data_IF_375051335707
#
_entry.id   IF_375051335707
#
_cell.length_a   1.000
_cell.length_b   1.000
_cell.length_c   1.000
_cell.angle_alpha   90.00
_cell.angle_beta   90.00
_cell.angle_gamma   90.00
#
_symmetry.space_group_name_H-M   'P 1'
#
loop_
_entity.id
_entity.type
_entity.pdbx_description
1 polymer ?
#
# COMPACT_ATOMS: atom_id res chain seq x y z
N UNK A 1 77.92 21.83 6.83
CA UNK A 1 77.98 22.64 7.91
C UNK A 1 77.53 21.91 9.26
N UNK A 2 77.47 20.93 9.88
CA UNK A 2 77.45 20.72 11.07
C UNK A 2 75.92 19.46 10.77
N UNK A 3 76.20 18.02 10.84
CA UNK A 3 75.49 16.69 11.20
C UNK A 3 74.76 16.96 12.78
N UNK A 4 73.73 16.00 12.29
CA UNK A 4 73.19 15.24 13.97
C UNK A 4 72.10 15.87 14.39
N UNK A 5 70.77 15.06 14.23
CA UNK A 5 69.83 14.68 15.22
C UNK A 5 68.97 14.00 14.48
N UNK A 6 69.05 12.88 14.69
CA UNK A 6 68.49 11.29 15.61
C UNK A 6 67.02 11.22 15.51
N UNK A 7 66.72 10.48 15.16
CA UNK A 7 65.21 9.24 14.73
C UNK A 7 65.37 9.55 16.70
N UNK A 8 63.71 9.61 16.77
CA UNK A 8 62.60 9.05 18.00
C UNK A 8 61.76 8.23 17.32
N UNK A 9 61.14 7.21 17.29
CA UNK A 9 60.50 6.13 17.22
C UNK A 9 59.20 5.93 17.38
N UNK A 10 58.12 6.67 16.85
CA UNK A 10 56.78 6.39 17.82
C UNK A 10 55.64 5.03 17.33
N UNK A 11 56.44 4.25 17.61
CA UNK A 11 55.38 2.73 17.37
C UNK A 11 53.96 3.48 17.79
N UNK A 12 53.23 3.52 17.33
CA UNK A 12 51.17 2.83 17.52
C UNK A 12 51.33 1.53 16.93
N UNK A 13 51.49 0.75 17.74
CA UNK A 13 50.93 -0.41 17.27
C UNK A 13 49.63 -0.56 17.05
N UNK A 14 48.85 -0.70 15.66
CA UNK A 14 47.78 -0.95 15.83
C UNK A 14 47.47 -2.24 16.24
N UNK A 15 46.69 -2.30 17.12
CA UNK A 15 46.05 -3.20 17.60
C UNK A 15 44.69 -3.71 17.03
N UNK A 16 44.23 -4.62 16.70
CA UNK A 16 43.22 -5.18 15.63
C UNK A 16 42.41 -5.47 17.21
N UNK A 17 41.63 -4.34 17.48
CA UNK A 17 40.92 -4.72 18.46
C UNK A 17 38.94 -5.37 18.18
N UNK A 18 39.23 -6.15 17.93
CA UNK A 18 37.92 -7.22 17.03
C UNK A 18 36.90 -7.04 18.59
N UNK A 19 36.00 -5.82 18.27
CA UNK A 19 34.73 -5.72 19.43
C UNK A 19 34.07 -6.65 18.65
N UNK A 20 34.22 -7.61 19.62
CA UNK A 20 32.70 -8.69 19.27
C UNK A 20 31.63 -7.67 20.18
N UNK A 21 30.57 -7.29 19.69
CA UNK A 21 29.53 -6.70 19.98
C UNK A 21 28.73 -8.05 20.98
N UNK A 22 29.02 -8.04 21.98
CA UNK A 22 27.94 -8.54 22.68
C UNK A 22 26.59 -8.24 22.57
N UNK A 23 26.04 -9.24 21.95
CA UNK A 23 24.07 -8.57 21.88
C UNK A 23 23.58 -8.91 23.66
N UNK A 24 23.76 -7.71 24.62
CA UNK A 24 23.14 -7.91 25.40
C UNK A 24 21.56 -7.11 25.37
N UNK A 25 20.83 -7.82 24.67
CA UNK A 25 19.65 -7.97 24.77
C UNK A 25 19.13 -9.27 24.46
N UNK A 26 18.93 -9.60 26.29
CA UNK A 26 18.15 -10.11 26.28
C UNK A 26 16.60 -10.46 25.92
N UNK A 27 16.12 -10.33 25.07
CA UNK A 27 14.53 -10.39 25.03
C UNK A 27 13.90 -11.10 25.71
N UNK A 28 13.16 -10.03 26.61
CA UNK A 28 11.86 -11.30 27.69
C UNK A 28 11.27 -11.47 26.92
N UNK A 29 11.10 -13.13 27.03
CA UNK A 29 10.53 -13.93 26.78
C UNK A 29 8.85 -13.68 27.48
N UNK A 30 8.04 -12.74 27.01
CA UNK A 30 6.83 -12.74 26.86
C UNK A 30 6.12 -14.55 27.25
N UNK A 31 6.10 -14.56 28.47
CA UNK A 31 5.25 -15.80 28.46
C UNK A 31 3.93 -15.89 27.85
N UNK A 32 4.00 -16.73 26.87
CA UNK A 32 2.40 -16.76 26.17
C UNK A 32 1.76 -17.68 27.16
N UNK A 33 0.42 -17.46 27.27
CA UNK A 33 -0.56 -17.64 27.94
C UNK A 33 -0.97 -19.40 27.21
N UNK A 34 -0.31 -20.45 27.53
CA UNK A 34 -1.29 -21.66 27.27
C UNK A 34 -2.59 -21.37 26.83
N UNK A 35 -3.18 -21.57 25.46
CA UNK A 35 -4.43 -21.68 24.85
C UNK A 35 -4.75 -22.84 25.54
N UNK A 36 -5.77 -23.28 25.74
CA UNK A 36 -6.29 -24.81 26.31
C UNK A 36 -6.97 -24.78 25.04
N UNK A 37 -6.61 -25.98 24.22
CA UNK A 37 -6.57 -26.68 23.06
C UNK A 37 -8.01 -27.22 23.67
N UNK A 38 -9.13 -26.36 22.82
CA UNK A 38 -9.91 -27.25 22.60
C UNK A 38 -10.31 -28.02 21.00
N UNK A 39 -10.49 -29.34 21.23
CA UNK A 39 -10.45 -30.25 20.29
C UNK A 39 -11.99 -29.71 19.07
N UNK A 40 -11.76 -28.36 18.48
CA UNK A 40 -12.75 -28.12 17.59
C UNK A 40 -11.45 -28.15 16.53
N UNK A 41 -10.84 -29.14 15.33
CA UNK A 41 -10.55 -29.17 14.46
C UNK A 41 -11.37 -28.57 13.46
N UNK A 42 -11.38 -27.30 13.33
CA UNK A 42 -11.70 -26.12 12.33
C UNK A 42 -11.48 -26.38 11.01
N UNK A 43 -12.11 -27.17 9.86
CA UNK A 43 -11.74 -27.30 8.96
C UNK A 43 -10.90 -26.15 8.13
N UNK A 44 -10.19 -26.29 7.04
CA UNK A 44 -10.28 -24.72 6.19
C UNK A 44 -11.01 -25.09 4.70
N UNK A 45 -11.89 -23.62 4.17
CA UNK A 45 -13.14 -23.62 3.99
C UNK A 45 -12.75 -24.67 2.28
N UNK A 46 -13.67 -25.40 1.74
CA UNK A 46 -13.96 -26.05 0.55
C UNK A 46 -13.53 -24.80 -0.65
N UNK A 47 -12.04 -24.78 -0.54
CA UNK A 47 -12.27 -23.44 -2.06
C UNK A 47 -11.48 -24.09 -3.39
N UNK A 48 -12.38 -23.97 -4.63
CA UNK A 48 -12.23 -24.06 -5.45
C UNK A 48 -10.53 -24.33 -6.29
N UNK A 49 -10.28 -25.04 -6.64
CA UNK A 49 -9.24 -25.28 -7.42
C UNK A 49 -8.72 -24.15 -8.08
N UNK A 50 -9.34 -23.70 -8.84
CA UNK A 50 -9.28 -22.82 -10.10
C UNK A 50 -9.03 -21.35 -9.31
N UNK A 51 -8.62 -21.29 -7.96
CA UNK A 51 -8.82 -20.22 -7.62
C UNK A 51 -7.06 -19.93 -7.27
N UNK A 52 -6.34 -21.44 -7.48
CA UNK A 52 -5.26 -21.29 -7.24
C UNK A 52 -4.40 -20.92 -5.75
N UNK A 53 -4.89 -21.04 -5.07
CA UNK A 53 -5.03 -20.58 -3.52
C UNK A 53 -3.85 -22.19 -2.82
N UNK A 54 -3.02 -21.39 -1.87
CA UNK A 54 -1.81 -21.79 -1.83
C UNK A 54 -1.96 -21.99 0.34
N UNK A 55 -2.12 -22.55 0.65
CA UNK A 55 -2.43 -22.51 2.38
C UNK A 55 -1.17 -22.24 3.31
N UNK A 56 -0.89 -21.24 3.98
CA UNK A 56 0.28 -21.14 4.97
C UNK A 56 0.03 -21.33 5.94
N UNK A 57 0.97 -22.85 6.30
CA UNK A 57 0.46 -23.28 7.36
C UNK A 57 0.48 -22.42 9.02
N UNK A 58 -0.55 -22.46 9.83
CA UNK A 58 -0.66 -21.49 11.00
C UNK A 58 0.02 -22.56 12.03
N UNK A 59 1.30 -22.38 12.29
CA UNK A 59 2.62 -22.40 13.36
C UNK A 59 2.43 -21.48 14.62
N UNK A 60 1.31 -21.05 15.14
CA UNK A 60 0.64 -20.58 16.16
C UNK A 60 1.05 -19.00 15.70
N UNK A 61 0.92 -18.31 14.95
CA UNK A 61 1.00 -16.98 13.99
C UNK A 61 -0.19 -16.04 14.37
N UNK A 62 -1.32 -16.85 14.06
CA UNK A 62 -2.65 -16.16 14.26
C UNK A 62 -3.70 -16.86 14.73
N UNK A 63 -4.90 -16.50 14.90
CA UNK A 63 -6.10 -17.67 15.49
C UNK A 63 -5.92 -18.85 14.74
N UNK A 64 -6.50 -20.41 15.36
CA UNK A 64 -6.61 -21.34 14.47
C UNK A 64 -7.38 -21.79 13.43
N UNK A 65 -8.60 -20.72 13.80
CA UNK A 65 -9.64 -21.00 13.11
C UNK A 65 -9.70 -19.83 11.98
N UNK A 66 -8.20 -18.93 11.80
CA UNK A 66 -8.45 -18.08 10.72
C UNK A 66 -7.51 -18.76 9.79
N UNK A 67 -7.86 -19.08 8.22
CA UNK A 67 -6.89 -19.76 7.04
C UNK A 67 -6.62 -18.36 6.44
N UNK A 68 -4.97 -18.51 6.03
CA UNK A 68 -4.60 -17.50 5.29
C UNK A 68 -3.75 -18.36 4.18
N UNK A 69 -4.06 -17.84 3.19
CA UNK A 69 -3.72 -18.09 1.44
C UNK A 69 -2.61 -17.30 0.91
N UNK A 70 -2.02 -18.00 0.03
CA UNK A 70 -1.15 -17.21 -0.77
C UNK A 70 -1.98 -17.34 -2.12
N UNK A 71 -2.53 -16.26 -2.84
CA UNK A 71 -2.97 -16.46 -4.17
C UNK A 71 -2.22 -16.28 -5.28
N UNK A 72 -1.82 -17.92 -5.68
CA UNK A 72 -0.77 -18.01 -6.62
C UNK A 72 -1.45 -17.30 -8.38
N UNK A 73 -2.64 -17.46 -8.20
CA UNK A 73 -3.33 -16.69 -9.72
C UNK A 73 -2.86 -15.24 -9.53
N UNK A 74 -3.45 -14.45 -8.50
CA UNK A 74 -2.73 -13.04 -8.90
C UNK A 74 -1.40 -12.97 -8.45
N UNK A 75 -0.49 -13.20 -8.22
CA UNK A 75 0.91 -13.66 -8.40
C UNK A 75 1.61 -13.78 -9.33
N UNK A 76 0.64 -14.74 -10.33
CA UNK A 76 0.73 -14.94 -11.73
C UNK A 76 0.52 -13.80 -12.89
N UNK A 77 -1.00 -13.05 -12.39
CA UNK A 77 -0.75 -12.10 -12.93
C UNK A 77 -0.24 -10.63 -12.73
N UNK A 78 0.46 -10.95 -11.91
CA UNK A 78 1.24 -9.69 -11.35
C UNK A 78 2.84 -9.73 -12.05
N UNK A 79 3.04 -11.26 -12.65
CA UNK A 79 4.53 -11.83 -12.80
C UNK A 79 4.84 -11.72 -14.33
N UNK A 80 4.78 -10.23 -14.85
CA UNK A 80 4.78 -9.88 -15.94
C UNK A 80 6.00 -9.64 -16.85
N UNK A 81 6.18 -9.78 -18.01
CA UNK A 81 7.46 -9.70 -18.92
C UNK A 81 7.52 -8.08 -19.74
N UNK A 82 6.82 -7.81 -19.96
CA UNK A 82 6.38 -6.49 -20.64
C UNK A 82 5.61 -5.29 -20.12
N UNK A 83 6.28 -4.20 -20.29
CA UNK A 83 5.54 -2.94 -19.54
C UNK A 83 5.52 -2.66 -18.40
N UNK A 84 4.31 -2.74 -17.59
CA UNK A 84 4.50 -2.74 -16.21
C UNK A 84 4.90 -4.25 -15.82
N UNK A 85 6.08 -4.42 -14.72
CA UNK A 85 6.83 -5.43 -14.32
C UNK A 85 7.41 -5.64 -12.96
N UNK A 86 6.90 -4.57 -12.06
CA UNK A 86 6.96 -4.73 -11.13
C UNK A 86 6.46 -2.77 -10.50
N UNK A 87 6.44 -2.44 -9.09
CA UNK A 87 6.30 -1.22 -8.67
C UNK A 87 5.14 -1.27 -7.12
N UNK A 88 5.33 -0.51 -6.48
CA UNK A 88 4.71 0.05 -5.23
C UNK A 88 3.61 0.38 -5.25
N UNK A 89 2.88 0.75 -4.32
CA UNK A 89 1.50 1.68 -3.88
C UNK A 89 -0.21 0.73 -4.07
N UNK A 90 -0.01 0.49 -5.44
CA UNK A 90 -0.78 -1.13 -5.54
C UNK A 90 -2.05 -0.86 -4.84
N UNK A 91 -3.04 0.01 -5.25
CA UNK A 91 -4.49 0.59 -4.50
C UNK A 91 -5.32 0.27 -5.36
N UNK A 92 -6.71 -0.86 -5.13
CA UNK A 92 -7.77 -0.78 -5.77
C UNK A 92 -8.72 0.13 -5.81
N UNK A 93 -9.97 0.53 -6.91
CA UNK A 93 -11.20 1.08 -6.11
C UNK A 93 -12.19 0.11 -7.23
N UNK A 94 -13.28 -0.21 -6.99
CA UNK A 94 -14.75 -0.35 -7.43
C UNK A 94 -15.07 0.32 -8.61
N UNK A 95 -15.28 0.39 -9.63
CA UNK A 95 -15.66 1.52 -10.82
C UNK A 95 -17.25 0.85 -10.75
N UNK A 96 -17.81 1.81 -10.82
CA UNK A 96 -19.12 1.45 -11.48
C UNK A 96 -20.13 0.75 -12.41
N UNK A 97 -19.09 0.39 -13.46
CA UNK A 97 -19.33 -0.47 -14.34
C UNK A 97 -18.89 -1.89 -14.28
N UNK A 98 -18.75 -2.18 -13.16
CA UNK A 98 -18.07 -3.59 -12.76
C UNK A 98 -16.47 -3.64 -12.65
N UNK A 99 -15.93 -2.99 -13.10
CA UNK A 99 -14.58 -3.19 -13.39
C UNK A 99 -13.76 -2.40 -11.93
N UNK A 100 -12.53 -2.79 -12.13
CA UNK A 100 -11.87 -2.51 -10.56
C UNK A 100 -10.67 -1.50 -11.42
N UNK A 101 -10.23 0.20 -11.11
CA UNK A 101 -9.46 0.62 -11.29
C UNK A 101 -7.99 0.06 -10.01
N UNK A 102 -6.96 0.09 -10.35
CA UNK A 102 -5.53 0.13 -10.07
C UNK A 102 -4.72 0.97 -10.23
N UNK A 103 -4.34 1.63 -9.44
CA UNK A 103 -3.25 2.72 -8.86
C UNK A 103 -1.57 2.30 -8.73
N UNK A 104 -0.93 2.60 -9.19
CA UNK A 104 0.67 2.61 -8.55
C UNK A 104 1.50 3.64 -8.71
N UNK A 105 2.12 3.36 -7.66
CA UNK A 105 3.18 4.35 -7.45
C UNK A 105 4.35 4.06 -8.17
N UNK A 106 5.45 4.51 -8.15
CA UNK A 106 6.87 4.20 -8.38
C UNK A 106 6.91 2.81 -8.84
N UNK A 107 7.17 2.08 -10.26
CA UNK A 107 6.48 1.33 -10.75
C UNK A 107 7.82 1.08 -12.22
N UNK A 108 8.49 -0.30 -12.28
CA UNK A 108 9.12 -0.62 -13.33
C UNK A 108 8.21 -0.74 -14.77
N UNK A 109 8.55 -0.01 -15.86
CA UNK A 109 8.39 -0.14 -17.02
C UNK A 109 9.28 -0.51 -17.99
N UNK A 110 9.02 -1.98 -18.73
CA UNK A 110 10.21 -2.21 -19.76
C UNK A 110 9.65 -3.93 -19.93
N UNK A 111 11.55 -4.57 -19.78
CA UNK A 111 11.29 -5.79 -20.11
C UNK A 111 11.62 -6.58 -19.13
N UNK A 112 11.61 -7.59 -18.59
CA UNK A 112 11.66 -8.59 -18.01
C UNK A 112 12.39 -10.01 -19.27
N UNK A 113 13.36 -10.88 -18.42
CA UNK A 113 13.34 -11.82 -19.24
C UNK A 113 12.60 -13.12 -18.54
N UNK A 114 11.93 -13.79 -19.36
CA UNK A 114 10.91 -14.91 -19.43
C UNK A 114 11.51 -16.06 -18.51
N UNK A 115 12.50 -16.53 -18.64
CA UNK A 115 13.62 -17.56 -18.14
C UNK A 115 13.88 -17.67 -16.67
N UNK A 116 14.70 -16.44 -16.82
CA UNK A 116 15.44 -16.02 -15.69
C UNK A 116 14.67 -15.42 -14.57
N UNK A 117 13.58 -14.30 -15.14
CA UNK A 117 13.00 -13.04 -14.45
C UNK A 117 14.06 -12.60 -14.64
N UNK A 118 15.41 -12.42 -15.24
CA UNK A 118 16.58 -10.71 -14.95
C UNK A 118 15.34 -9.86 -15.44
N UNK A 119 15.11 -8.63 -14.63
CA UNK A 119 14.74 -7.25 -14.73
C UNK A 119 15.75 -6.70 -15.79
N UNK A 120 15.39 -6.16 -17.36
CA UNK A 120 16.61 -5.81 -17.78
C UNK A 120 16.33 -4.00 -17.84
N UNK A 121 16.06 -3.85 -19.49
CA UNK A 121 15.87 -2.22 -19.50
C UNK A 121 14.61 -1.80 -19.06
N UNK A 122 14.34 -0.59 -18.29
CA UNK A 122 12.91 -0.62 -17.78
C UNK A 122 13.45 0.78 -16.75
N UNK A 123 12.41 1.53 -17.06
CA UNK A 123 12.63 2.84 -16.08
C UNK A 123 11.32 3.37 -15.46
N UNK A 124 11.27 4.41 -14.43
CA UNK A 124 11.02 4.01 -12.89
C UNK A 124 9.60 5.51 -13.46
N UNK A 125 8.55 5.18 -13.95
CA UNK A 125 7.44 6.16 -13.70
C UNK A 125 6.60 6.48 -12.03
N UNK A 126 6.26 7.37 -11.39
CA UNK A 126 6.44 7.91 -10.24
C UNK A 126 4.38 7.55 -9.85
N UNK A 127 3.49 7.42 -10.91
CA UNK A 127 2.79 6.74 -10.66
C UNK A 127 2.17 6.28 -11.65
N UNK A 128 1.16 5.07 -12.40
CA UNK A 128 0.22 4.61 -13.17
C UNK A 128 -1.05 4.27 -12.90
N UNK A 129 -2.02 4.02 -13.70
CA UNK A 129 -2.69 3.35 -13.74
C UNK A 129 -3.25 1.72 -14.04
N UNK A 130 -4.26 1.22 -14.30
CA UNK A 130 -4.59 -0.11 -14.85
C UNK A 130 -5.74 -0.30 -14.72
N UNK A 131 -6.50 -1.09 -15.18
CA UNK A 131 -7.97 -1.46 -15.18
C UNK A 131 -7.96 -2.56 -15.39
N UNK A 132 -8.67 -3.50 -14.27
CA UNK A 132 -9.11 -5.11 -14.70
C UNK A 132 -10.71 -4.98 -14.76
N UNK A 133 -10.38 -5.68 -16.09
CA UNK A 133 -11.98 -5.94 -16.83
C UNK A 133 -12.68 -6.92 -16.39
N UNK A 134 -13.99 -6.57 -16.14
CA UNK A 134 -14.77 -7.60 -15.91
C UNK A 134 -15.52 -8.26 -16.88
N UNK A 135 -15.15 -9.90 -16.89
CA UNK A 135 -15.65 -10.61 -18.00
C UNK A 135 -16.72 -11.53 -17.34
N UNK A 136 -18.00 -11.48 -18.35
CA UNK A 136 -19.45 -12.59 -17.92
C UNK A 136 -19.40 -12.35 -15.99
N UNK A 137 -19.38 -11.36 -15.80
CA UNK A 137 -20.03 -10.84 -14.67
C UNK A 137 -18.97 -11.65 -13.34
N UNK A 138 -17.66 -11.32 -13.16
CA UNK A 138 -16.62 -11.78 -12.85
C UNK A 138 -15.29 -10.71 -13.14
N UNK A 139 -14.21 -10.25 -12.05
CA UNK A 139 -13.16 -9.83 -12.64
C UNK A 139 -12.43 -10.93 -13.35
N UNK A 140 -11.98 -10.46 -14.79
CA UNK A 140 -10.81 -11.29 -15.52
C UNK A 140 -9.85 -11.07 -14.63
N UNK A 141 -9.06 -12.52 -15.25
CA UNK A 141 -8.01 -13.08 -14.43
C UNK A 141 -7.01 -13.49 -15.32
N UNK A 142 -7.02 -12.76 -16.48
CA UNK A 142 -5.87 -13.35 -17.63
C UNK A 142 -5.10 -11.85 -17.58
N UNK A 143 -4.07 -11.93 -18.19
CA UNK A 143 -2.87 -10.64 -18.73
C UNK A 143 -3.97 -10.19 -19.90
N UNK A 144 -4.85 -10.55 -20.76
CA UNK A 144 -5.58 -9.29 -21.49
C UNK A 144 -6.79 -8.62 -20.89
N UNK A 145 -7.50 -9.18 -19.24
CA UNK A 145 -8.11 -8.25 -18.30
C UNK A 145 -7.18 -7.33 -17.27
N UNK A 146 -5.78 -6.98 -18.21
CA UNK A 146 -5.46 -6.31 -17.44
C UNK A 146 -4.68 -4.78 -18.22
N UNK A 147 -5.94 -3.68 -18.47
CA UNK A 147 -5.79 -2.96 -19.38
C UNK A 147 -4.81 -1.89 -19.06
N UNK A 148 -3.76 -1.98 -18.98
CA UNK A 148 -2.84 -0.67 -18.51
C UNK A 148 -2.74 0.47 -19.25
N UNK A 149 -3.45 1.74 -18.38
CA UNK A 149 -3.65 2.43 -19.25
C UNK A 149 -2.47 3.89 -19.23
N UNK A 150 -1.51 3.44 -19.96
CA UNK A 150 -0.05 4.22 -19.76
C UNK A 150 0.42 4.88 -21.40
N UNK A 151 0.82 5.90 -21.07
CA UNK A 151 1.56 6.31 -21.88
C UNK A 151 2.80 5.88 -22.61
N UNK A 152 2.47 4.69 -23.18
CA UNK A 152 4.41 4.34 -23.43
C UNK A 152 5.26 4.89 -24.33
N UNK A 153 6.50 4.88 -23.89
CA UNK A 153 7.49 5.89 -25.29
C UNK A 153 7.36 5.28 -26.18
N UNK A 154 7.63 3.61 -26.66
CA UNK A 154 7.43 2.85 -27.79
C UNK A 154 6.92 1.30 -27.47
N UNK A 155 6.45 0.83 -28.19
CA UNK A 155 5.69 -0.65 -28.15
C UNK A 155 6.17 -1.08 -29.21
N UNK A 156 6.97 -0.83 -30.51
CA UNK A 156 7.06 -1.11 -32.06
C UNK A 156 8.61 -1.66 -32.32
N UNK A 157 9.29 -1.43 -31.84
CA UNK A 157 11.07 -1.88 -31.96
C UNK A 157 11.63 -2.23 -30.77
N UNK A 158 11.36 -4.00 -30.95
CA UNK A 158 12.07 -4.22 -29.46
C UNK A 158 13.64 -3.86 -29.22
N UNK A 159 13.94 -3.48 -30.28
CA UNK A 159 15.68 -3.69 -30.28
C UNK A 159 15.94 -2.03 -30.09
N UNK A 160 15.00 -0.80 -29.91
CA UNK A 160 14.45 0.69 -30.10
C UNK A 160 14.81 0.59 -28.63
N UNK A 161 15.69 1.74 -28.11
CA UNK A 161 15.57 2.25 -26.66
C UNK A 161 14.21 2.78 -26.64
N UNK A 162 13.79 2.59 -25.07
CA UNK A 162 12.43 2.89 -24.48
C UNK A 162 11.30 1.89 -24.94
N UNK A 163 11.50 0.83 -25.21
CA UNK A 163 10.84 -0.20 -25.76
C UNK A 163 9.67 -0.64 -24.37
N UNK A 164 8.74 -0.59 -24.42
CA UNK A 164 7.75 -0.79 -23.32
C UNK A 164 8.11 0.13 -22.00
N UNK A 165 8.64 1.18 -22.20
CA UNK A 165 8.97 2.44 -21.21
C UNK A 165 7.69 3.14 -21.33
N UNK A 166 7.61 3.80 -20.12
CA UNK A 166 6.40 4.69 -19.54
C UNK A 166 6.38 5.55 -18.92
N UNK A 167 5.62 6.82 -19.64
CA UNK A 167 5.54 8.02 -18.55
C UNK A 167 4.86 7.80 -17.56
N UNK A 168 5.21 9.16 -16.52
CA UNK A 168 4.60 9.36 -15.04
C UNK A 168 2.80 9.74 -15.92
N UNK A 169 1.82 8.96 -15.39
CA UNK A 169 0.31 9.35 -15.37
C UNK A 169 0.44 10.59 -15.08
N UNK A 170 0.20 10.91 -14.41
CA UNK A 170 0.14 12.32 -13.42
C UNK A 170 1.51 12.80 -12.76
N UNK A 171 1.75 13.74 -13.57
CA UNK A 171 2.88 15.16 -13.02
C UNK A 171 2.26 16.13 -12.84
N UNK A 172 2.69 16.98 -11.98
CA UNK A 172 3.07 18.33 -11.56
C UNK A 172 3.02 19.19 -12.80
N UNK A 173 2.51 20.32 -13.09
CA UNK A 173 2.82 20.78 -14.10
C UNK A 173 4.25 21.75 -14.09
N UNK A 174 4.85 21.35 -15.29
CA UNK A 174 6.43 22.34 -15.21
C UNK A 174 6.26 23.56 -15.10
N UNK A 175 5.03 24.24 -15.94
CA UNK A 175 4.70 25.60 -15.83
C UNK A 175 4.26 26.11 -14.53
N UNK A 176 3.68 25.65 -13.59
CA UNK A 176 3.13 26.35 -12.42
C UNK A 176 4.26 25.62 -11.22
N UNK A 177 5.34 24.76 -11.47
CA UNK A 177 6.70 24.03 -10.41
C UNK A 177 7.68 24.90 -10.80
N UNK A 178 8.06 25.21 -11.99
CA UNK A 178 9.28 24.88 -12.64
C UNK A 178 10.38 24.17 -12.53
N UNK A 179 9.93 22.81 -11.94
CA UNK A 179 10.70 21.63 -11.33
C UNK A 179 10.53 20.71 -12.31
N UNK A 180 11.48 19.38 -12.03
CA UNK A 180 11.19 18.49 -12.84
C UNK A 180 10.50 16.83 -11.97
N UNK A 181 9.98 15.74 -12.78
CA UNK A 181 9.01 14.96 -12.05
C UNK A 181 9.98 14.02 -11.11
N UNK A 182 11.07 14.13 -10.82
CA UNK A 182 12.25 13.56 -10.15
C UNK A 182 12.60 14.48 -8.80
N UNK A 183 12.06 15.84 -8.81
CA UNK A 183 12.54 16.77 -7.61
C UNK A 183 10.93 16.74 -6.88
N UNK A 184 9.87 16.74 -7.59
CA UNK A 184 8.21 16.85 -7.06
C UNK A 184 7.64 16.04 -8.08
N UNK A 185 6.48 14.99 -7.30
CA UNK A 185 5.80 14.45 -7.83
C UNK A 185 4.67 14.12 -7.12
N UNK A 186 3.50 12.85 -7.71
CA UNK A 186 2.45 12.73 -6.72
C UNK A 186 2.34 11.27 -6.80
N UNK A 187 2.08 10.83 -5.67
CA UNK A 187 1.91 9.47 -4.99
C UNK A 187 0.17 9.23 -4.43
N UNK A 188 -0.03 8.28 -4.49
CA UNK A 188 -1.81 7.68 -4.82
C UNK A 188 -2.20 8.22 -2.88
N UNK A 189 -3.32 8.91 -3.61
CA UNK A 189 -4.40 8.90 -2.42
C UNK A 189 -5.37 7.55 -2.91
N UNK A 190 -6.84 7.79 -1.89
CA UNK A 190 -7.43 7.40 -2.31
C UNK A 190 -8.70 7.41 -3.50
N UNK A 191 -9.56 6.71 -4.18
CA UNK A 191 -10.42 7.04 -4.77
C UNK A 191 -11.85 6.60 -4.65
N UNK A 192 -12.73 7.50 -5.30
CA UNK A 192 -14.21 7.14 -5.11
C UNK A 192 -15.15 7.49 -6.03
N UNK A 193 -15.77 6.63 -6.37
CA UNK A 193 -17.35 7.07 -7.37
C UNK A 193 -18.11 7.91 -6.98
N UNK A 194 -18.19 9.35 -7.53
CA UNK A 194 -19.07 10.99 -7.65
C UNK A 194 -20.31 10.33 -8.62
N UNK A 195 -21.27 10.54 -8.03
CA UNK A 195 -22.47 11.07 -8.97
C UNK A 195 -22.67 12.04 -9.20
N UNK A 196 -22.66 12.88 -9.97
CA UNK A 196 -22.64 14.39 -10.33
C UNK A 196 -24.25 14.32 -12.02
N UNK A 197 -25.17 13.98 -10.55
CA UNK A 197 -26.49 14.13 -11.26
C UNK A 197 -26.70 13.61 -12.47
N UNK A 198 -26.24 11.96 -12.38
CA UNK A 198 -26.55 10.92 -13.11
C UNK A 198 -25.47 10.81 -14.21
N UNK A 199 -24.29 11.91 -13.89
CA UNK A 199 -22.82 11.24 -14.76
C UNK A 199 -21.60 10.49 -13.64
N UNK A 200 -21.73 9.58 -13.69
CA UNK A 200 -20.72 9.11 -12.84
C UNK A 200 -19.29 9.47 -13.19
N UNK A 201 -18.00 9.96 -11.87
CA UNK A 201 -17.32 10.37 -12.51
C UNK A 201 -16.09 10.02 -11.19
N UNK A 202 -14.93 9.42 -11.47
CA UNK A 202 -13.93 8.90 -10.63
C UNK A 202 -13.11 9.98 -10.28
N UNK A 203 -13.30 9.88 -8.38
CA UNK A 203 -12.42 11.05 -8.39
C UNK A 203 -11.36 10.58 -7.02
N UNK A 204 -10.16 11.32 -7.53
CA UNK A 204 -9.01 10.96 -6.53
C UNK A 204 -7.77 11.46 -6.13
N UNK A 205 -7.27 11.43 -4.77
CA UNK A 205 -6.63 12.10 -4.32
C UNK A 205 -5.28 11.76 -4.84
N UNK A 206 -4.40 12.54 -5.05
CA UNK A 206 -2.78 12.78 -5.53
C UNK A 206 -2.27 13.22 -4.63
N UNK A 207 -1.19 12.61 -3.78
CA UNK A 207 -0.24 13.25 -2.71
C UNK A 207 0.80 13.70 -2.96
N UNK A 208 1.17 15.03 -3.07
CA UNK A 208 2.19 15.71 -3.55
C UNK A 208 3.81 15.77 -2.90
N UNK A 209 4.63 15.19 -3.47
CA UNK A 209 5.84 14.51 -2.77
C UNK A 209 6.76 16.01 -3.39
N UNK A 210 7.38 16.12 -1.86
CA UNK A 210 8.65 17.37 -2.31
C UNK A 210 9.99 16.10 -2.75
N UNK A 211 11.12 15.91 -3.11
CA UNK A 211 11.97 14.99 -3.08
C UNK A 211 13.69 16.05 -3.33
N UNK A 212 13.74 17.22 -3.47
CA UNK A 212 14.96 17.96 -3.50
C UNK A 212 15.58 17.61 -3.23
N UNK A 213 15.58 17.30 -1.17
CA UNK A 213 15.92 16.68 -0.38
C UNK A 213 16.58 15.06 -0.01
N UNK A 214 15.88 14.24 -0.96
CA UNK A 214 15.57 13.27 -0.82
C UNK A 214 14.79 12.69 0.22
N UNK A 215 13.97 13.45 0.93
CA UNK A 215 13.21 13.06 2.46
C UNK A 215 11.92 12.60 2.07
N UNK A 216 11.45 12.91 0.27
CA UNK A 216 10.18 12.60 0.29
C UNK A 216 8.63 13.30 1.29
N UNK A 217 9.44 14.27 1.59
CA UNK A 217 8.16 15.41 2.04
C UNK A 217 7.18 15.68 1.87
N UNK A 218 5.75 15.61 2.12
CA UNK A 218 4.91 15.49 1.65
C UNK A 218 4.59 17.18 1.90
N UNK A 219 4.07 17.93 0.96
CA UNK A 219 3.44 19.25 0.21
C UNK A 219 2.17 20.12 0.64
N UNK A 220 1.08 18.64 -0.18
CA UNK A 220 -0.26 19.12 -0.45
C UNK A 220 -0.91 17.59 -1.19
N UNK A 221 -1.82 17.87 -1.69
CA UNK A 221 -2.84 17.05 -2.22
C UNK A 221 -3.44 17.74 -3.52
N UNK A 222 -3.01 17.10 -4.75
CA UNK A 222 -3.91 16.79 -6.21
C UNK A 222 -5.21 16.51 -6.01
N UNK A 223 -6.44 16.91 -6.36
CA UNK A 223 -7.29 16.13 -6.64
C UNK A 223 -7.80 16.46 -8.31
N UNK A 224 -7.63 15.39 -8.68
CA UNK A 224 -8.21 14.17 -10.17
C UNK A 224 -9.30 13.93 -10.62
N UNK A 225 -10.22 13.93 -11.46
CA UNK A 225 -11.34 13.40 -11.57
C UNK A 225 -11.07 12.79 -13.26
N UNK A 226 -11.55 11.88 -13.11
CA UNK A 226 -11.85 11.16 -14.54
C UNK A 226 -13.06 10.54 -14.70
N UNK A 227 -13.23 10.33 -16.31
CA UNK A 227 -14.59 10.14 -16.55
C UNK A 227 -14.53 8.78 -17.07
N UNK A 228 -15.65 8.24 -16.58
CA UNK A 228 -16.09 6.63 -16.61
C UNK A 228 -16.99 6.36 -18.03
N UNK A 229 -17.24 6.82 -18.67
CA UNK A 229 -17.58 7.09 -20.32
C UNK A 229 -17.10 6.57 -21.01
N UNK A 230 -18.33 5.13 -21.96
CA UNK A 230 -17.31 4.19 -22.80
C UNK A 230 -16.77 3.08 -21.65
N UNK A 231 -16.01 2.50 -22.26
CA UNK A 231 -15.01 0.79 -22.36
C UNK A 231 -13.70 1.37 -22.29
N UNK A 232 -12.83 0.36 -21.29
CA UNK A 232 -11.74 0.38 -21.33
C UNK A 232 -10.90 0.29 -22.86
N UNK A 233 -9.80 1.59 -23.06
CA UNK A 233 -9.81 1.15 -24.12
C UNK A 233 -10.17 2.26 -25.17
N UNK A 234 -11.39 2.63 -25.15
CA UNK A 234 -12.05 4.33 -25.72
C UNK A 234 -11.32 5.46 -25.05
N UNK A 235 -11.56 6.48 -26.04
CA UNK A 235 -10.54 7.61 -25.63
C UNK A 235 -11.26 8.35 -24.16
N UNK A 236 -12.71 7.72 -24.27
CA UNK A 236 -12.96 8.59 -23.14
C UNK A 236 -12.87 8.05 -21.45
N UNK A 237 -12.61 6.76 -21.57
CA UNK A 237 -12.87 5.60 -20.93
C UNK A 237 -11.95 6.59 -19.32
N UNK A 238 -11.48 6.55 -18.94
CA UNK A 238 -10.73 7.15 -17.65
C UNK A 238 -10.06 8.77 -18.42
N UNK A 239 -10.32 9.12 -19.11
CA UNK A 239 -9.79 10.60 -19.82
C UNK A 239 -10.18 11.15 -18.63
N UNK A 240 -8.91 11.72 -17.80
CA UNK A 240 -8.71 13.35 -17.19
C UNK A 240 -9.59 14.34 -17.26
N UNK A 241 -10.82 14.75 -16.69
CA UNK A 241 -11.48 15.58 -17.22
C UNK A 241 -11.26 17.12 -16.03
N UNK A 242 -10.38 16.95 -15.41
CA UNK A 242 -10.00 18.13 -14.49
C UNK A 242 -8.78 17.35 -13.79
N UNK A 243 -7.76 18.61 -13.07
CA UNK A 243 -6.58 18.27 -12.17
C UNK A 243 -6.82 19.36 -11.90
N UNK A 244 -6.62 20.01 -10.18
CA UNK A 244 -6.82 20.76 -9.09
C UNK A 244 -5.53 20.25 -8.40
N UNK A 245 -4.25 20.57 -9.25
CA UNK A 245 -3.09 20.77 -7.97
C UNK A 245 -3.00 21.63 -6.50
N UNK A 246 -3.97 22.73 -6.36
CA UNK A 246 -4.05 23.40 -5.18
C UNK A 246 -5.23 22.82 -4.47
N UNK A 247 -5.49 21.70 -4.49
CA UNK A 247 -7.00 20.90 -3.81
C UNK A 247 -6.65 21.09 -2.43
N UNK A 248 -4.96 20.77 -1.55
CA UNK A 248 -4.91 21.77 -0.30
C UNK A 248 -3.46 21.25 -0.25
N UNK A 249 -2.89 22.58 0.95
CA UNK A 249 -1.50 22.06 1.24
C UNK A 249 -0.80 21.39 2.48
N UNK A 250 -1.72 20.56 2.97
CA UNK A 250 -2.27 20.11 4.38
C UNK A 250 -0.28 18.98 4.61
N UNK A 251 0.43 19.32 5.22
CA UNK A 251 1.59 18.48 5.68
C UNK A 251 1.12 16.91 5.59
N UNK A 252 -0.29 16.47 6.23
CA UNK A 252 -0.68 15.22 6.89
C UNK A 252 -1.42 14.67 5.39
N UNK A 253 -1.74 13.90 5.00
CA UNK A 253 -2.23 13.12 3.83
C UNK A 253 -3.51 12.67 4.40
N UNK A 254 -4.78 12.99 5.07
CA UNK A 254 -6.00 13.07 4.89
C UNK A 254 -6.56 12.42 3.69
N UNK A 255 -6.79 11.06 3.55
CA UNK A 255 -7.65 10.10 2.63
C UNK A 255 -6.56 9.83 1.63
N UNK A 256 -4.76 9.08 2.70
CA UNK A 256 -3.81 8.07 2.12
C UNK A 256 -5.16 6.93 1.80
N UNK A 257 -6.00 6.68 2.56
CA UNK A 257 -6.88 5.50 2.62
C UNK A 257 -8.23 6.25 2.75
N UNK A 258 -9.51 5.81 2.15
CA UNK A 258 -10.80 6.35 2.79
C UNK A 258 -11.60 5.25 2.67
N UNK A 259 -12.74 5.55 3.05
CA UNK A 259 -14.30 4.85 3.29
C UNK A 259 -15.28 5.68 2.96
N UNK A 260 -16.15 5.38 1.65
CA UNK A 260 -17.66 5.81 2.04
C UNK A 260 -18.39 5.04 2.33
N UNK A 261 -18.84 5.59 3.70
CA UNK A 261 -20.28 5.64 4.48
C UNK A 261 -21.50 5.77 3.78
N UNK A 262 -22.46 4.96 4.31
CA UNK A 262 -23.59 4.84 3.93
C UNK A 262 -24.14 6.37 5.11
N UNK A 263 -23.84 7.04 5.96
CA UNK A 263 -24.28 8.17 6.62
C UNK A 263 -24.38 9.80 5.57
N UNK A 264 -23.56 10.05 4.32
CA UNK A 264 -23.34 10.46 3.64
C UNK A 264 -22.05 10.84 3.59
N UNK A 265 -20.98 10.37 4.15
CA UNK A 265 -19.65 11.23 4.63
C UNK A 265 -18.95 10.40 3.72
N UNK A 266 -17.54 10.67 2.96
CA UNK A 266 -16.54 9.62 2.69
C UNK A 266 -15.53 10.37 3.69
N UNK A 267 -15.06 9.28 4.23
CA UNK A 267 -13.77 9.14 5.78
C UNK A 267 -12.44 9.28 5.10
N UNK A 268 -11.85 9.86 5.54
CA UNK A 268 -10.72 10.22 4.82
C UNK A 268 -9.10 9.84 5.77
N UNK A 269 -8.61 8.96 6.23
CA UNK A 269 -7.67 8.03 6.46
C UNK A 269 -6.08 8.30 6.30
N UNK A 270 -5.41 9.03 7.26
CA UNK A 270 -3.68 9.03 7.46
C UNK A 270 -3.06 8.21 8.72
N UNK A 271 -2.08 8.30 8.76
CA UNK A 271 -1.19 8.06 10.16
C UNK A 271 -0.09 9.17 10.19
N UNK A 272 -0.05 9.83 11.26
CA UNK A 272 1.21 10.41 11.45
C UNK A 272 2.09 10.07 12.84
N UNK A 273 2.95 9.73 12.85
CA UNK A 273 3.73 8.99 13.93
C UNK A 273 3.07 7.74 14.20
N UNK A 274 3.01 6.70 12.80
CA UNK A 274 1.89 5.75 13.27
C UNK A 274 0.67 5.31 14.25
N UNK A 275 -0.03 6.98 13.91
CA UNK A 275 -1.52 7.26 14.89
C UNK A 275 -2.24 7.65 13.85
N UNK A 276 -3.62 6.27 13.46
CA UNK A 276 -4.67 6.96 12.69
C UNK A 276 -5.24 7.89 13.04
N UNK A 277 -5.66 8.97 12.46
CA UNK A 277 -6.09 10.07 12.10
C UNK A 277 -7.20 10.03 11.50
N UNK A 278 -8.49 10.96 10.95
CA UNK A 278 -9.06 10.72 10.40
C UNK A 278 -9.76 12.11 10.23
N UNK A 279 -10.69 12.79 8.82
CA UNK A 279 -10.96 13.74 8.42
C UNK A 279 -12.24 13.07 7.55
N UNK A 280 -13.57 13.79 7.19
CA UNK A 280 -14.48 13.46 6.71
C UNK A 280 -15.02 14.82 5.59
N UNK A 281 -15.39 13.95 4.11
CA UNK A 281 -16.16 15.20 3.54
C UNK A 281 -17.54 15.29 3.97
N UNK A 282 -18.19 16.74 3.95
CA UNK A 282 -19.71 17.17 4.32
C UNK A 282 -20.60 16.09 3.27
N UNK A 283 -19.92 15.44 2.79
CA UNK A 283 -21.42 14.73 1.41
C UNK A 283 -20.47 13.87 0.41
N UNK A 284 -21.00 13.16 -0.29
CA UNK A 284 -20.09 12.02 -1.31
C UNK A 284 -19.04 12.62 -2.36
N UNK A 285 -19.19 13.65 -2.07
CA UNK A 285 -18.39 14.88 -3.20
C UNK A 285 -17.01 14.68 -2.16
N UNK A 286 -15.86 14.52 -2.89
CA UNK A 286 -14.46 14.66 -2.39
C UNK A 286 -14.39 16.38 -2.50
N UNK A 287 -14.69 17.06 -2.99
CA UNK A 287 -14.68 18.54 -3.08
C UNK A 287 -15.38 19.23 -2.41
N UNK A 288 -16.56 18.59 -1.16
CA UNK A 288 -17.15 18.99 -0.50
C UNK A 288 -16.02 19.21 0.53
N UNK A 289 -16.66 20.91 1.61
CA UNK A 289 -15.96 21.01 2.38
C UNK A 289 -15.44 19.71 3.53
N UNK A 290 -14.21 19.49 4.17
CA UNK A 290 -13.61 18.78 4.76
C UNK A 290 -13.41 19.44 6.49
N UNK A 291 -14.16 18.19 7.65
CA UNK A 291 -13.79 18.48 8.60
C UNK A 291 -12.67 17.18 9.14
N UNK A 292 -12.50 17.63 10.71
CA UNK A 292 -11.15 17.06 11.11
C UNK A 292 -11.45 16.46 12.30
N UNK A 293 -11.70 15.02 13.03
CA UNK A 293 -11.99 14.72 14.06
C UNK A 293 -11.07 15.06 14.93
N UNK A 294 -10.79 15.91 16.22
CA UNK A 294 -9.68 16.15 16.63
C UNK A 294 -10.45 16.16 18.32
N UNK A 295 -9.22 15.68 19.06
CA UNK A 295 -9.70 15.79 20.55
C UNK A 295 -9.46 17.00 20.81
N UNK A 296 -10.38 17.53 22.26
CA UNK A 296 -10.11 18.74 22.81
C UNK A 296 -8.94 18.59 23.89
N UNK A 297 -8.45 19.67 24.80
CA UNK A 297 -7.80 19.76 25.98
C UNK A 297 -8.54 18.56 26.66
N UNK A 298 -10.43 18.57 27.07
CA UNK A 298 -10.97 18.19 27.81
C UNK A 298 -10.93 16.12 27.83
N UNK A 299 -10.45 16.12 26.57
CA UNK A 299 -10.48 14.78 26.09
C UNK A 299 -11.41 14.14 25.31
N UNK A 300 -12.52 15.04 25.15
CA UNK A 300 -13.67 14.95 23.76
C UNK A 300 -13.23 15.16 22.94
N UNK A 301 -13.42 14.34 21.96
CA UNK A 301 -13.49 14.22 20.01
C UNK A 301 -14.49 15.05 19.76
N UNK A 302 -14.25 16.13 18.55
CA UNK A 302 -15.23 16.76 17.61
C UNK A 302 -14.96 17.31 16.39
N UNK A 303 -15.59 17.31 15.78
CA UNK A 303 -15.53 17.78 14.23
C UNK A 303 -15.27 19.24 14.02
N UNK A 304 -14.22 19.74 13.35
CA UNK A 304 -13.66 20.94 12.73
C UNK A 304 -13.54 21.45 11.66
N UNK A 305 -13.61 22.37 11.02
CA UNK A 305 -13.34 22.71 9.63
C UNK A 305 -11.81 23.18 9.43
N UNK A 306 -11.02 23.70 10.58
CA UNK A 306 -9.94 24.13 10.56
C UNK A 306 -9.11 23.12 10.56
N UNK A 307 -8.29 23.08 9.72
CA UNK A 307 -7.37 22.35 9.80
C UNK A 307 -6.33 21.95 11.18
N UNK A 308 -6.04 20.55 11.48
CA UNK A 308 -5.91 20.83 12.54
C UNK A 308 -4.66 20.93 12.84
N UNK A 309 -4.22 21.64 14.32
CA UNK A 309 -2.70 22.19 14.82
C UNK A 309 -1.60 20.88 14.89
N UNK A 310 -0.35 20.29 14.64
CA UNK A 310 0.07 19.71 15.02
C UNK A 310 0.05 19.12 16.69
N UNK A 311 -0.19 20.19 17.38
CA UNK A 311 -0.56 19.59 18.67
C UNK A 311 -1.78 18.63 18.62
N UNK A 312 -2.93 19.32 18.04
CA UNK A 312 -4.16 18.71 17.84
C UNK A 312 -4.45 17.30 17.46
N UNK A 313 -3.45 16.94 16.22
CA UNK A 313 -3.54 15.76 15.69
C UNK A 313 -2.65 15.12 16.09
N UNK A 314 -1.83 15.01 17.16
CA UNK A 314 -1.12 14.30 17.98
C UNK A 314 -2.05 13.55 19.24
N UNK A 315 -2.99 14.30 19.87
CA UNK A 315 -3.89 13.88 20.76
C UNK A 315 -5.19 13.61 20.23
N UNK A 316 -5.61 13.04 18.89
CA UNK A 316 -6.36 12.69 18.19
C UNK A 316 -6.31 11.34 17.45
N UNK A 317 -6.06 10.72 17.98
CA UNK A 317 -5.52 9.43 17.62
C UNK A 317 -6.92 8.36 17.69
N UNK A 318 -7.85 7.97 16.49
CA UNK A 318 -8.86 7.09 16.84
C UNK A 318 -8.68 5.53 16.91
N UNK A 319 -7.79 5.33 17.81
CA UNK A 319 -7.33 3.63 18.48
C UNK A 319 -7.15 4.18 19.72
N UNK A 320 -7.34 3.25 20.59
CA UNK A 320 -7.04 2.74 21.71
C UNK A 320 -5.84 2.49 22.38
N UNK A 321 -5.72 2.63 23.95
CA UNK A 321 -4.48 1.84 24.33
C UNK A 321 -3.46 1.89 24.07
N UNK A 322 -2.81 3.04 22.99
CA UNK A 322 -2.11 3.43 22.34
C UNK A 322 -1.37 2.59 21.64
N UNK A 323 -1.93 1.74 21.01
CA UNK A 323 -1.90 1.23 19.82
C UNK A 323 -1.67 2.06 18.64
N UNK A 324 -0.53 1.27 17.47
CA UNK A 324 0.08 2.55 16.38
C UNK A 324 -0.16 1.06 15.27
N UNK A 325 -0.36 1.41 14.08
CA UNK A 325 -0.01 1.17 12.94
C UNK A 325 0.10 1.94 11.71
N UNK A 326 0.65 1.62 10.86
CA UNK A 326 1.08 2.20 9.53
C UNK A 326 -0.25 1.78 8.57
N UNK A 327 -1.13 2.81 7.70
CA UNK A 327 -1.67 2.62 6.28
C UNK A 327 -3.43 1.82 7.11
N UNK A 328 -3.74 2.43 8.14
CA UNK A 328 -5.31 2.35 8.11
C UNK A 328 -6.57 2.16 6.98
N UNK A 329 -6.51 1.14 6.98
CA UNK A 329 -7.85 0.80 5.90
C UNK A 329 -9.05 0.09 6.76
N UNK A 330 -10.38 0.85 5.88
CA UNK A 330 -11.46 0.29 7.05
C UNK A 330 -12.42 0.29 6.12
N UNK A 331 -13.25 -1.26 6.83
CA UNK A 331 -14.49 -1.55 5.92
C UNK A 331 -15.53 -1.66 7.13
N UNK A 332 -17.12 -1.50 6.47
CA UNK A 332 -17.94 -2.14 7.59
C UNK A 332 -18.47 -3.41 7.20
N UNK A 333 -18.86 -4.46 8.48
CA UNK A 333 -19.61 -5.06 8.00
C UNK A 333 -20.28 -5.72 9.25
N UNK A 334 -21.55 -5.97 8.49
CA UNK A 334 -22.67 -6.30 10.27
C UNK A 334 -22.63 -4.40 10.59
N UNK A 335 -22.68 -4.73 11.69
CA UNK A 335 -22.87 -3.67 12.79
C UNK A 335 -21.30 -2.91 13.60
N UNK A 336 -20.54 -3.62 12.88
CA UNK A 336 -19.12 -2.72 12.75
C UNK A 336 -18.09 -2.55 12.14
N UNK A 337 -17.41 -1.54 12.04
CA UNK A 337 -16.27 -1.02 11.45
C UNK A 337 -15.28 -1.70 12.17
N UNK A 338 -14.61 -2.42 10.72
CA UNK A 338 -13.08 -2.84 11.23
C UNK A 338 -12.14 -2.08 10.25
N UNK A 339 -11.16 -2.00 11.28
CA UNK A 339 -9.13 -1.37 10.63
C UNK A 339 -8.47 -2.57 10.42
N UNK A 340 -7.84 -2.57 9.42
CA UNK A 340 -7.09 -3.19 9.15
C UNK A 340 -5.74 -1.99 9.20
N UNK A 341 -4.55 -2.38 9.99
CA UNK A 341 -3.12 -1.56 9.98
C UNK A 341 -2.06 -2.65 9.50
N UNK A 342 -0.92 -2.44 9.41
CA UNK A 342 0.24 -2.93 9.06
C UNK A 342 1.03 -2.44 10.31
N UNK A 343 1.65 -3.83 11.18
CA UNK A 343 2.50 -3.50 12.20
C UNK A 343 3.55 -2.31 11.70
N UNK A 344 4.26 -1.42 12.41
CA UNK A 344 5.04 -0.15 12.80
C UNK A 344 6.82 -0.69 11.90
N UNK A 345 7.37 0.28 11.45
CA UNK A 345 8.69 -0.14 11.18
C UNK A 345 8.85 -0.93 9.97
N UNK A 346 7.77 -1.45 9.14
CA UNK A 346 8.21 -2.53 8.20
C UNK A 346 7.50 -3.96 9.10
N UNK A 347 7.08 -3.85 10.10
CA UNK A 347 6.69 -4.81 10.72
C UNK A 347 5.83 -6.09 9.41
N UNK A 348 6.06 -7.16 10.20
CA UNK A 348 5.04 -8.35 9.05
C UNK A 348 3.68 -8.74 9.84
N UNK A 349 3.35 -8.31 10.87
CA UNK A 349 2.18 -8.65 11.44
C UNK A 349 1.11 -7.58 10.68
N UNK A 350 -0.22 -7.92 10.60
CA UNK A 350 -1.22 -7.17 9.62
C UNK A 350 -2.20 -7.51 10.80
N UNK A 351 -2.64 -6.39 11.83
CA UNK A 351 -3.27 -5.90 12.79
C UNK A 351 -4.79 -5.84 12.30
N UNK A 352 -5.92 -6.67 12.90
CA UNK A 352 -7.22 -6.15 12.90
C UNK A 352 -7.96 -5.27 14.24
N UNK A 353 -8.85 -4.70 14.42
CA UNK A 353 -9.36 -3.66 14.98
C UNK A 353 -10.58 -3.74 14.83
N UNK A 354 -11.71 -3.49 15.81
CA UNK A 354 -13.02 -3.45 15.45
C UNK A 354 -13.45 -1.91 16.06
N UNK A 355 -15.08 -1.16 15.58
CA UNK A 355 -15.06 0.18 16.64
C UNK A 355 -16.63 0.06 15.66
N UNK A 356 -17.40 1.00 16.63
CA UNK A 356 -19.14 1.26 16.30
C UNK A 356 -19.41 2.41 15.26
N UNK A 357 -18.06 3.18 15.05
CA UNK A 357 -18.13 4.03 14.08
C UNK A 357 -16.80 4.06 13.01
N UNK A 358 -17.20 4.74 12.06
CA UNK A 358 -15.68 4.78 10.63
C UNK A 358 -14.95 5.69 11.67
N UNK A 359 -15.18 6.41 12.33
CA UNK A 359 -14.09 7.30 13.33
C UNK A 359 -13.74 6.93 14.74
N UNK A 360 -14.09 5.33 14.92
CA UNK A 360 -13.42 4.81 16.42
C UNK A 360 -14.27 5.21 17.65
N UNK A 361 -13.64 5.15 18.90
CA UNK A 361 -12.48 4.46 19.05
C UNK A 361 -12.27 3.24 18.17
N UNK A 362 -11.23 2.45 17.75
CA UNK A 362 -10.98 1.48 16.93
C UNK A 362 -10.06 0.19 18.31
N UNK A 363 -10.70 -0.67 18.77
CA UNK A 363 -10.18 -1.35 20.06
C UNK A 363 -10.22 -2.48 19.52
N UNK A 364 -9.66 -4.00 20.64
CA UNK A 364 -9.50 -5.00 20.47
C UNK A 364 -8.52 -5.44 19.50
N UNK A 365 -7.20 -4.82 19.61
CA UNK A 365 -6.71 -5.52 18.22
C UNK A 365 -6.15 -7.21 18.45
N UNK A 366 -6.34 -8.00 16.88
CA UNK A 366 -5.66 -8.78 17.43
C UNK A 366 -4.46 -8.96 15.94
N UNK A 367 -3.93 -9.88 16.35
CA UNK A 367 -3.11 -10.17 14.89
C UNK A 367 -3.94 -11.14 13.93
N UNK A 368 -3.96 -10.59 12.51
CA UNK A 368 -5.00 -11.91 11.51
C UNK A 368 -4.40 -12.12 11.04
N UNK A 369 -3.13 -11.90 10.58
CA UNK A 369 -1.71 -12.64 10.29
C UNK A 369 -0.80 -12.13 10.38
N UNK A 370 0.48 -12.80 9.76
CA UNK A 370 1.78 -12.91 9.57
C UNK A 370 2.21 -12.99 8.03
N UNK A 371 3.01 -11.67 7.97
CA UNK A 371 3.33 -11.55 5.96
C UNK A 371 4.90 -12.62 6.37
N UNK A 372 4.68 -13.15 5.03
CA UNK A 372 6.21 -14.03 5.20
C UNK A 372 7.28 -13.43 5.26
N UNK A 373 8.46 -13.78 5.52
CA UNK A 373 9.78 -12.91 5.34
C UNK A 373 10.27 -13.58 4.58
N UNK A 374 9.68 -13.99 3.38
CA UNK A 374 10.38 -14.75 1.89
C UNK A 374 8.99 -14.48 1.06
N UNK A 375 9.54 -14.53 -0.13
CA UNK A 375 8.54 -14.42 -1.42
C UNK A 375 9.19 -15.50 -2.33
N UNK A 376 7.72 -15.99 -3.02
CA UNK A 376 8.19 -17.39 -4.48
C UNK A 376 8.93 -16.29 -5.18
N UNK A 377 10.26 -16.43 -5.29
CA UNK A 377 11.20 -16.15 -6.29
C UNK A 377 12.51 -16.99 -6.79
N UNK A 378 12.87 -17.25 -8.01
CA UNK A 378 14.01 -17.75 -8.35
C UNK A 378 15.20 -16.81 -7.46
N UNK A 379 15.98 -17.52 -7.20
CA UNK A 379 17.36 -17.33 -5.92
C UNK A 379 17.14 -16.58 -4.95
N UNK A 380 17.77 -15.12 -4.46
CA UNK A 380 17.57 -15.10 -3.14
C UNK A 380 16.23 -14.90 -3.03
N UNK A 381 15.41 -15.41 -1.43
CA UNK A 381 13.79 -15.31 -1.50
C UNK A 381 13.72 -14.14 -0.37
N UNK A 382 14.69 -13.97 0.53
CA UNK A 382 14.64 -12.84 1.72
C UNK A 382 14.45 -11.52 1.07
N UNK A 383 13.49 -10.48 1.34
CA UNK A 383 13.60 -9.14 0.79
C UNK A 383 14.14 -8.68 2.45
N UNK A 384 14.03 -7.06 2.01
CA UNK A 384 15.07 -6.17 2.92
C UNK A 384 13.63 -5.53 3.67
N UNK A 385 12.55 -4.74 3.41
CA UNK A 385 11.41 -4.49 3.89
C UNK A 385 9.99 -4.96 3.51
N UNK A 386 9.48 -4.79 4.45
CA UNK A 386 7.77 -4.97 3.73
C UNK A 386 7.04 -4.32 4.16
N UNK A 387 6.36 -3.28 2.55
CA UNK A 387 6.25 -1.80 2.41
C UNK A 387 4.61 -2.39 1.91
N UNK A 388 3.59 -1.68 2.81
CA UNK A 388 2.42 -1.33 1.96
C UNK A 388 1.47 -2.47 2.17
N UNK A 389 1.28 -3.00 2.96
CA UNK A 389 0.07 -4.01 2.95
C UNK A 389 -1.74 -3.56 2.81
N UNK A 390 -2.20 -3.52 1.45
CA UNK A 390 -3.48 -2.88 0.87
C UNK A 390 -4.68 -4.26 1.09
N UNK A 391 -5.30 -3.47 1.66
CA UNK A 391 -6.46 -4.25 1.66
C UNK A 391 -7.52 -4.14 -0.24
N UNK A 392 -8.19 -5.21 -1.03
CA UNK A 392 -8.85 -5.18 -2.14
C UNK A 392 -9.91 -5.96 -1.67
N UNK A 393 -11.36 -5.19 -1.45
CA UNK A 393 -12.50 -5.94 -0.90
C UNK A 393 -13.11 -6.36 -2.23
N UNK A 394 -12.89 -5.66 -2.96
CA UNK A 394 -13.32 -5.69 -4.62
C UNK A 394 -13.28 -6.68 -5.33
N UNK A 395 -12.20 -7.28 -4.77
CA UNK A 395 -11.53 -9.01 -5.08
C UNK A 395 -11.94 -10.07 -4.01
N UNK A 396 -12.44 -9.84 -3.31
CA UNK A 396 -13.32 -10.59 -2.57
C UNK A 396 -14.35 -11.80 -3.36
N UNK A 397 -14.23 -13.14 -3.33
CA UNK A 397 -15.47 -13.94 -4.66
C UNK A 397 -16.59 -14.39 -3.01
N UNK A 398 -16.17 -14.58 -1.98
CA UNK A 398 -16.86 -15.89 -0.87
C UNK A 398 -16.91 -14.51 0.39
N UNK A 399 -16.38 -13.02 0.28
CA UNK A 399 -16.53 -12.33 1.45
C UNK A 399 -15.48 -12.56 2.49
N UNK A 400 -14.06 -12.78 2.12
CA UNK A 400 -12.60 -13.19 2.51
C UNK A 400 -12.10 -11.81 2.38
N UNK A 401 -10.77 -11.73 3.45
CA UNK A 401 -10.64 -10.33 2.93
C UNK A 401 -9.32 -10.79 2.16
N UNK A 402 -8.58 -9.70 0.89
CA UNK A 402 -8.03 -10.00 -0.34
C UNK A 402 -6.64 -8.96 0.20
N UNK A 403 -5.47 -9.39 0.25
CA UNK A 403 -4.37 -8.35 0.43
C UNK A 403 -3.37 -8.69 -0.32
N UNK A 404 -2.73 -7.24 -0.82
CA UNK A 404 -1.83 -7.38 -1.77
C UNK A 404 -0.25 -6.52 -0.46
N UNK A 405 0.99 -7.15 -0.61
CA UNK A 405 1.99 -6.61 -0.10
C UNK A 405 3.23 -6.07 -1.14
N UNK A 406 3.83 -4.91 -1.07
CA UNK A 406 4.93 -4.65 -2.03
C UNK A 406 5.88 -5.51 -0.66
N UNK A 407 7.53 -5.26 -1.53
CA UNK A 407 9.00 -5.33 -0.76
C UNK A 407 10.02 -5.37 -1.66
N UNK A 408 10.55 -4.90 -0.93
CA UNK A 408 12.19 -4.19 -1.32
C UNK A 408 12.74 -5.04 -1.78
N UNK A 409 14.01 -5.07 -2.52
CA UNK A 409 15.90 -5.50 -2.12
C UNK A 409 16.24 -5.02 -1.69
N UNK A 410 17.79 -5.76 -1.52
CA UNK A 410 18.68 -4.61 -0.35
C UNK A 410 19.04 -3.33 -0.93
N UNK A 411 19.60 -3.22 -2.06
CA UNK A 411 19.81 -2.14 -2.87
C UNK A 411 18.76 -1.80 -3.70
N UNK A 412 18.78 -0.54 -4.36
CA UNK A 412 17.90 -0.23 -6.18
C UNK A 412 18.85 -1.29 -7.15
N UNK A 413 20.11 -1.54 -6.92
CA UNK A 413 20.79 -2.32 -8.15
C UNK A 413 20.19 -4.17 -7.85
N UNK A 414 19.37 -4.22 -6.76
CA UNK A 414 19.43 -5.52 -6.80
C UNK A 414 18.02 -5.79 -7.41
N UNK A 415 17.39 -5.01 -7.94
CA UNK A 415 16.14 -4.94 -8.87
C UNK A 415 16.54 -5.30 -10.22
N UNK A 416 18.06 -5.80 -10.83
CA UNK A 416 17.88 -5.72 -12.25
C UNK A 416 19.14 -7.06 -12.25
N UNK A 417 19.24 -7.51 -13.37
CA UNK A 417 20.55 -8.27 -14.20
C UNK A 417 21.04 -9.33 -13.77
N UNK A 418 20.17 -9.96 -12.80
CA UNK A 418 20.06 -11.43 -12.18
C UNK A 418 19.11 -12.20 -11.91
N UNK A 419 18.90 -13.25 -11.67
CA UNK A 419 18.08 -14.56 -11.83
C UNK A 419 17.04 -13.79 -10.80
N UNK A 420 16.12 -13.64 -10.95
CA UNK A 420 14.70 -13.16 -10.50
C UNK A 420 14.47 -11.92 -9.17
N UNK A 421 15.87 -11.23 -10.11
CA UNK A 421 15.68 -9.74 -9.50
C UNK A 421 14.41 -8.80 -9.89
N UNK A 422 13.49 -9.59 -10.84
CA UNK A 422 12.17 -8.49 -11.18
C UNK A 422 11.38 -9.11 -9.92
N UNK A 423 11.24 -9.98 -9.33
CA UNK A 423 10.29 -10.61 -8.31
C UNK A 423 11.02 -9.65 -6.87
N UNK A 424 11.61 -9.00 -7.02
CA UNK A 424 11.52 -8.47 -5.37
C UNK A 424 10.13 -7.00 -5.58
N UNK A 425 10.50 -6.19 -6.10
CA UNK A 425 9.61 -4.85 -6.42
C UNK A 425 8.43 -5.44 -7.04
N UNK A 426 7.49 -5.85 -6.33
CA UNK A 426 5.98 -6.22 -7.22
C UNK A 426 4.93 -6.67 -6.09
N UNK A 427 3.99 -6.37 -6.07
CA UNK A 427 2.80 -7.37 -5.24
C UNK A 427 3.20 -8.81 -5.38
N UNK A 428 2.48 -9.29 -3.85
CA UNK A 428 2.37 -10.50 -3.79
C UNK A 428 1.20 -10.76 -2.96
N UNK A 429 0.32 -11.94 -3.55
CA UNK A 429 -1.50 -11.74 -2.90
C UNK A 429 -1.64 -12.54 -2.10
N UNK A 430 -2.21 -12.02 -0.82
CA UNK A 430 -2.91 -13.09 0.24
C UNK A 430 -4.51 -12.71 0.44
N UNK A 431 -5.33 -14.43 0.65
CA UNK A 431 -6.54 -14.13 1.12
C UNK A 431 -6.76 -14.50 2.35
N UNK A 432 -7.74 -14.27 3.15
CA UNK A 432 -8.37 -14.68 4.73
C UNK A 432 -9.27 -15.00 4.56
N UNK A 433 -9.74 -16.30 4.89
CA UNK A 433 -11.10 -16.52 5.14
C UNK A 433 -11.31 -16.74 6.73
N UNK A 434 -12.28 -16.76 7.22
CA UNK A 434 -12.84 -16.75 8.25
C UNK A 434 -12.31 -15.98 9.29
N UNK A 435 -12.04 -14.64 9.15
CA UNK A 435 -11.11 -13.64 9.89
C UNK A 435 -11.82 -13.52 11.26
N UNK A 436 -13.36 -13.36 10.64
CA UNK A 436 -14.45 -13.08 12.06
C UNK A 436 -14.20 -13.67 13.04
N UNK A 437 -13.71 -14.74 13.05
CA UNK A 437 -13.62 -15.42 13.92
C UNK A 437 -12.67 -15.28 15.28
N UNK A 438 -11.85 -14.38 14.56
CA UNK A 438 -10.53 -13.96 15.50
C UNK A 438 -11.03 -12.85 16.86
N UNK A 439 -12.28 -12.78 16.95
CA UNK A 439 -13.29 -12.34 17.89
C UNK A 439 -14.18 -12.77 18.38
N UNK A 440 -14.38 -14.32 18.30
CA UNK A 440 -15.73 -14.92 18.83
C UNK A 440 -14.61 -15.69 20.35
N UNK A 441 -13.82 -15.53 21.06
CA UNK A 441 -13.30 -15.90 22.17
C UNK A 441 -13.53 -14.23 22.76
N UNK A 442 -14.14 -13.15 22.41
CA UNK A 442 -14.25 -12.05 23.31
C UNK A 442 -15.56 -11.89 23.43
N UNK A 443 -16.73 -12.44 22.96
CA UNK A 443 -17.99 -12.70 22.70
C UNK A 443 -18.74 -13.92 23.83
#
# INVERSE_FOLDING_TARGET
>A
MKTRNIYSLLYVTFVAVALVACNDYDAAQTAYEEIVDSDVTTTPPNIDSAWELQLIPNVGQHSGEVFVYKDKKYDKLFTRTLGWNGGIGVQSTSLSDGNVLWAFNDSYFGVVDAETRARGNCNFPHNSIMIQTTVGGSLGETDDDLRWLVDYIQTNDPDGEGYYQAYTHIAPDETIMEETDEEHFYQIGGATIFDNNGVKELQMLWGEIDNHEGKMTRTGTCLAVYSLEGQPGNSTYLKRISKNEEFNTDDVGYGSTIWKDEDGHIYLYVTENNRPLVARTTTHDLTSEWEYYIRDLSGNFMWQKMYPTKEERTRSTIMENNYVCSMPQIFKKGDYYYMIGQAVSYGHSVYLYRGETPYGPFTDQKILFNVPYSVDKIGNQYYKNLLRVNLHLELAREGELVFSTNTDADTAGDNFDFPGSADFCRPYFYRIFNWESIYDEDD
#
